data_IF_110094149373
#
_entry.id   IF_110094149373
#
_cell.length_a   1.000
_cell.length_b   1.000
_cell.length_c   1.000
_cell.angle_alpha   90.00
_cell.angle_beta   90.00
_cell.angle_gamma   90.00
#
_symmetry.space_group_name_H-M   'P 1'
#
loop_
_entity.id
_entity.type
_entity.pdbx_description
1 polymer ?
#
# COMPACT_ATOMS: atom_id res chain seq x y z
N UNK A 1 -22.54 0.03 5.78
CA UNK A 1 -21.54 -1.28 6.70
C UNK A 1 -19.83 0.13 6.71
N UNK A 2 -19.56 -0.48 7.72
CA UNK A 2 -17.69 0.59 7.77
C UNK A 2 -17.17 0.43 5.95
N UNK A 3 -17.29 -0.13 4.85
CA UNK A 3 -16.94 0.33 3.75
C UNK A 3 -17.43 1.25 3.17
N UNK A 4 -19.04 0.90 3.66
CA UNK A 4 -19.54 2.11 2.89
C UNK A 4 -19.31 3.53 2.92
N UNK A 5 -18.63 3.66 4.29
CA UNK A 5 -18.50 5.33 4.79
C UNK A 5 -16.91 5.57 4.12
N UNK A 6 -16.32 4.44 3.36
CA UNK A 6 -14.94 4.91 3.05
C UNK A 6 -15.19 5.39 1.27
N UNK A 7 -16.27 5.13 0.71
CA UNK A 7 -16.56 5.31 -0.56
C UNK A 7 -16.20 6.62 -1.17
N UNK A 8 -16.27 7.66 -0.41
CA UNK A 8 -16.70 9.10 -0.43
C UNK A 8 -15.33 10.08 0.45
N UNK A 9 -14.34 9.00 0.79
CA UNK A 9 -13.59 9.88 1.35
C UNK A 9 -11.89 9.20 0.05
N UNK A 10 -11.14 10.61 0.80
CA UNK A 10 -9.79 9.95 -0.16
C UNK A 10 -8.95 9.09 0.01
N UNK A 11 -8.28 8.50 -0.90
CA UNK A 11 -7.10 7.79 -0.11
C UNK A 11 -6.52 7.71 0.95
N UNK A 12 -5.82 8.78 0.96
CA UNK A 12 -5.27 9.38 2.02
C UNK A 12 -6.01 9.22 3.31
N UNK A 13 -6.87 9.56 3.38
CA UNK A 13 -8.00 8.88 4.71
C UNK A 13 -8.38 7.77 4.94
N UNK A 14 -8.79 7.14 4.02
CA UNK A 14 -8.69 5.65 4.04
C UNK A 14 -7.40 5.01 4.47
N UNK A 15 -6.20 5.37 4.13
CA UNK A 15 -5.20 4.99 4.39
C UNK A 15 -4.63 5.17 5.71
N UNK A 16 -4.91 6.38 6.56
CA UNK A 16 -4.51 7.28 7.86
C UNK A 16 -5.35 5.98 8.44
N UNK A 17 -6.88 5.91 8.32
CA UNK A 17 -7.47 5.19 9.10
C UNK A 17 -7.21 3.48 9.27
N UNK A 18 -6.66 3.10 8.22
CA UNK A 18 -6.27 1.80 8.27
C UNK A 18 -4.81 1.40 9.25
N UNK A 19 -4.14 2.51 9.01
CA UNK A 19 -2.55 2.66 10.05
C UNK A 19 -2.78 2.92 11.06
N UNK A 20 -4.09 4.06 11.27
CA UNK A 20 -3.95 4.31 12.70
C UNK A 20 -4.84 3.14 13.56
N UNK A 21 -5.14 2.23 12.62
CA UNK A 21 -6.64 1.06 13.65
C UNK A 21 -5.57 -0.04 13.62
N UNK A 22 -4.66 -0.41 13.12
CA UNK A 22 -3.61 -1.45 12.73
C UNK A 22 -2.11 -1.56 12.33
N UNK A 23 -2.14 -0.73 12.52
CA UNK A 23 -0.64 -0.47 12.97
C UNK A 23 -0.44 -1.16 14.49
N UNK A 24 0.76 -1.98 14.34
CA UNK A 24 1.92 -2.63 13.46
C UNK A 24 1.82 -4.13 12.94
N UNK A 25 0.19 -4.14 12.86
CA UNK A 25 0.12 -5.38 12.56
C UNK A 25 -0.28 -5.52 11.04
N UNK A 26 -0.39 -4.58 10.25
CA UNK A 26 -0.99 -4.17 8.63
C UNK A 26 0.75 -4.24 8.05
N UNK A 27 -0.06 -4.58 6.61
CA UNK A 27 1.26 -4.47 6.31
C UNK A 27 0.63 -4.46 4.09
N UNK A 28 1.76 -3.24 3.75
CA UNK A 28 1.36 -2.95 2.08
C UNK A 28 1.76 -3.89 1.02
N UNK A 29 0.96 -4.70 0.42
CA UNK A 29 1.28 -5.55 -0.64
C UNK A 29 1.70 -4.87 -2.18
N UNK A 30 2.53 -5.00 -2.23
CA UNK A 30 3.04 -3.89 -3.88
C UNK A 30 3.94 -4.97 -4.85
N UNK A 31 2.87 -4.99 -5.95
CA UNK A 31 3.26 -5.63 -7.23
C UNK A 31 4.58 -4.29 -8.71
N UNK A 32 4.84 -3.30 -7.70
CA UNK A 32 5.17 -2.43 -8.28
C UNK A 32 4.45 -1.86 -9.67
N UNK A 33 3.45 -2.38 -9.92
CA UNK A 33 2.73 -1.21 -10.89
C UNK A 33 2.42 0.03 -10.76
N UNK A 34 2.26 1.30 -11.85
CA UNK A 34 2.01 2.28 -11.60
C UNK A 34 1.48 2.97 -10.23
N UNK A 35 0.18 2.17 -10.08
CA UNK A 35 -0.86 2.70 -8.93
C UNK A 35 -0.53 1.74 -7.28
N UNK A 36 0.49 0.76 -7.33
CA UNK A 36 1.13 0.93 -6.37
C UNK A 36 2.57 1.54 -6.23
N UNK A 37 3.08 2.17 -7.15
CA UNK A 37 3.89 3.11 -6.69
C UNK A 37 3.40 4.28 -5.81
N UNK A 38 2.21 4.68 -6.02
CA UNK A 38 1.61 5.98 -5.70
C UNK A 38 0.94 5.76 -3.93
N UNK A 39 0.60 4.55 -3.71
CA UNK A 39 0.19 3.88 -2.36
C UNK A 39 1.44 3.84 -1.85
N UNK A 40 2.91 3.57 -2.24
CA UNK A 40 4.28 3.19 -1.53
C UNK A 40 4.35 4.74 -1.26
N UNK A 41 3.74 5.58 -1.74
CA UNK A 41 4.13 7.87 -1.97
C UNK A 41 3.80 8.08 -0.58
N UNK A 42 1.77 7.34 -0.69
CA UNK A 42 1.27 8.29 0.38
C UNK A 42 1.50 7.54 1.91
N UNK A 43 1.84 5.71 1.74
CA UNK A 43 1.56 5.31 3.08
C UNK A 43 3.16 5.65 3.72
N UNK A 44 4.18 5.74 2.73
CA UNK A 44 5.66 5.91 3.37
C UNK A 44 5.59 7.51 3.91
N UNK A 45 4.80 8.53 3.45
CA UNK A 45 4.60 9.90 4.26
C UNK A 45 3.69 9.97 5.21
N UNK A 46 2.71 8.78 5.38
CA UNK A 46 2.19 8.90 6.97
C UNK A 46 2.98 8.03 7.67
N UNK A 47 3.70 6.89 7.21
CA UNK A 47 4.04 5.86 8.39
C UNK A 47 5.45 5.36 7.77
N UNK A 48 6.68 5.67 8.08
CA UNK A 48 7.73 5.12 7.18
C UNK A 48 8.07 3.34 8.04
N UNK A 49 7.41 2.95 9.21
CA UNK A 49 7.64 2.05 9.07
C UNK A 49 6.66 0.41 9.32
N UNK A 50 5.70 1.04 8.38
CA UNK A 50 4.35 0.19 7.71
C UNK A 50 5.40 -0.67 6.64
N UNK A 51 5.47 -1.82 6.96
CA UNK A 51 6.31 -2.69 6.21
C UNK A 51 5.55 -3.22 4.64
N UNK A 52 6.00 -3.12 4.04
CA UNK A 52 6.42 -3.79 2.61
C UNK A 52 6.45 -4.84 2.00
N UNK A 53 5.80 -5.31 1.08
CA UNK A 53 6.31 -7.21 0.23
C UNK A 53 5.84 -7.10 -0.62
N UNK A 54 6.73 -7.59 -1.96
CA UNK A 54 6.44 -7.75 -2.95
C UNK A 54 5.85 -9.26 -3.07
N UNK A 55 5.29 -10.12 -4.25
CA UNK A 55 5.40 -11.44 -4.43
C UNK A 55 6.14 -11.43 -5.79
N UNK A 56 7.49 -12.35 -5.42
CA UNK A 56 8.09 -12.49 -6.88
C UNK A 56 7.07 -13.79 -7.19
N UNK A 57 6.54 -13.63 -8.76
CA UNK A 57 6.35 -14.92 -9.07
C UNK A 57 6.88 -15.43 -10.24
N UNK A 58 8.40 -15.25 -10.65
CA UNK A 58 9.15 -15.49 -11.22
C UNK A 58 8.41 -15.08 -13.21
N UNK A 59 7.22 -14.69 -12.87
CA UNK A 59 6.97 -14.02 -14.57
C UNK A 59 6.79 -12.40 -14.78
N UNK A 60 7.36 -11.78 -13.49
CA UNK A 60 7.50 -10.48 -13.43
C UNK A 60 8.08 -10.14 -14.79
N UNK A 61 7.79 -8.96 -15.48
CA UNK A 61 9.01 -8.13 -16.31
C UNK A 61 10.14 -8.00 -16.24
N UNK A 62 11.13 -8.50 -16.93
CA UNK A 62 12.58 -8.01 -16.43
C UNK A 62 12.58 -6.83 -15.89
N UNK A 63 11.74 -5.25 -16.31
CA UNK A 63 12.33 -3.96 -15.76
C UNK A 63 11.93 -3.88 -13.95
N UNK A 64 10.97 -5.42 -13.72
CA UNK A 64 10.60 -5.35 -11.93
C UNK A 64 11.93 -6.01 -11.47
N UNK A 65 12.29 -7.00 -12.13
CA UNK A 65 13.16 -7.90 -11.62
C UNK A 65 14.90 -7.52 -11.09
N UNK A 66 15.08 -6.69 -11.96
CA UNK A 66 16.36 -6.48 -12.09
C UNK A 66 16.59 -4.65 -11.32
N UNK A 67 16.49 -4.79 -9.56
CA UNK A 67 16.98 -4.21 -9.05
C UNK A 67 17.35 -4.44 -7.48
#
# INVERSE_FOLDING_TARGET
MLSDSFEAKSPQDVLAYAIETYHPQIVLACSFGAEDVVLVDMVHRMNPDVPLFYLDTDFLFPETRNR
#
